data_IF_914949174934
#
_entry.id   IF_914949174934
#
_cell.length_a   1.000
_cell.length_b   1.000
_cell.length_c   1.000
_cell.angle_alpha   90.00
_cell.angle_beta   90.00
_cell.angle_gamma   90.00
#
_symmetry.space_group_name_H-M   'P 1'
#
loop_
_entity.id
_entity.type
_entity.pdbx_description
1 polymer ?
#
# COMPACT_ATOMS: atom_id res chain seq x y z
N UNK A 1 10.70 -6.63 -26.15
CA UNK A 1 9.43 -5.65 -26.37
C UNK A 1 9.49 -4.61 -25.60
N UNK A 2 8.59 -3.43 -25.88
CA UNK A 2 8.33 -2.16 -25.49
C UNK A 2 6.78 -2.45 -24.77
N UNK A 3 6.92 -1.27 -23.90
CA UNK A 3 6.15 -1.16 -22.32
C UNK A 3 5.64 0.43 -22.34
N UNK A 4 4.67 0.62 -22.26
CA UNK A 4 4.29 2.19 -21.59
C UNK A 4 3.09 1.81 -20.96
N UNK A 5 3.14 2.45 -19.39
CA UNK A 5 2.54 2.39 -18.50
C UNK A 5 2.42 3.53 -18.12
N UNK A 6 0.82 4.05 -18.11
CA UNK A 6 0.12 5.04 -18.31
C UNK A 6 -0.37 4.99 -16.59
N UNK A 7 0.39 5.90 -15.48
CA UNK A 7 -0.49 6.38 -14.16
C UNK A 7 1.06 5.37 -13.38
N UNK A 8 1.53 6.12 -12.20
CA UNK A 8 2.60 5.48 -11.19
C UNK A 8 1.31 5.29 -10.16
N UNK A 9 0.21 4.87 -10.18
CA UNK A 9 -0.28 4.51 -8.93
C UNK A 9 0.16 3.04 -8.83
N UNK A 10 -0.73 2.26 -7.74
CA UNK A 10 -0.33 0.69 -7.23
C UNK A 10 -0.21 0.21 -8.35
N UNK A 11 -0.88 -0.12 -9.02
CA UNK A 11 -1.48 -0.81 -10.12
C UNK A 11 0.17 -0.66 -11.54
N UNK A 12 -0.09 0.36 -11.52
CA UNK A 12 1.19 0.61 -12.46
C UNK A 12 2.74 0.91 -11.81
N UNK A 13 3.05 0.81 -10.70
CA UNK A 13 4.39 0.40 -10.37
C UNK A 13 4.67 -1.22 -9.94
N UNK A 14 3.49 -1.61 -9.20
CA UNK A 14 3.49 -3.15 -9.08
C UNK A 14 3.64 -4.06 -10.42
N UNK A 15 3.10 -3.70 -11.49
CA UNK A 15 2.98 -3.82 -13.08
C UNK A 15 4.39 -3.88 -13.43
N UNK A 16 5.16 -2.47 -13.37
CA UNK A 16 6.34 -2.23 -13.56
C UNK A 16 7.33 -3.04 -12.97
N UNK A 17 7.07 -3.22 -11.64
CA UNK A 17 8.37 -4.58 -10.94
C UNK A 17 8.27 -5.92 -11.40
N UNK A 18 6.92 -6.13 -11.68
CA UNK A 18 7.02 -7.55 -12.08
C UNK A 18 7.61 -7.54 -13.74
N UNK A 19 7.47 -7.13 -14.47
CA UNK A 19 7.83 -6.91 -15.84
C UNK A 19 9.35 -6.39 -16.07
N UNK A 20 9.83 -5.94 -15.46
CA UNK A 20 11.44 -5.76 -14.79
C UNK A 20 11.80 -7.05 -14.44
N UNK A 21 11.43 -7.86 -13.11
CA UNK A 21 11.78 -9.50 -13.04
C UNK A 21 11.51 -10.16 -13.92
N UNK A 22 10.94 -10.01 -15.22
CA UNK A 22 10.75 -10.80 -16.68
C UNK A 22 11.57 -10.48 -17.26
N UNK A 23 12.44 -9.44 -17.32
CA UNK A 23 13.60 -8.66 -18.30
C UNK A 23 12.76 -7.64 -19.33
N UNK A 24 11.45 -7.38 -18.93
CA UNK A 24 11.11 -6.38 -20.12
C UNK A 24 11.39 -4.88 -18.72
N UNK A 25 11.84 -3.96 -19.41
CA UNK A 25 11.87 -2.51 -19.17
C UNK A 25 10.56 -1.59 -19.64
N UNK A 26 9.82 -1.25 -18.94
CA UNK A 26 8.79 -0.20 -19.02
C UNK A 26 9.03 0.61 -18.83
N UNK A 27 8.52 1.78 -19.51
CA UNK A 27 8.33 3.35 -19.44
C UNK A 27 7.35 3.54 -18.16
N UNK A 28 7.27 4.30 -17.55
CA UNK A 28 6.35 4.55 -16.89
C UNK A 28 5.74 6.21 -16.99
N UNK A 29 4.58 6.48 -17.48
CA UNK A 29 3.84 8.15 -17.16
C UNK A 29 3.15 7.68 -16.50
N UNK A 30 3.04 9.64 -15.56
CA UNK A 30 2.63 10.31 -14.85
C UNK A 30 2.26 11.24 -14.87
N UNK A 31 0.72 12.06 -14.85
CA UNK A 31 0.39 12.75 -15.33
C UNK A 31 1.31 14.21 -13.92
N UNK A 32 1.12 13.54 -13.14
CA UNK A 32 1.71 14.57 -11.91
C UNK A 32 3.51 14.75 -12.21
N UNK A 33 3.95 15.40 -11.35
CA UNK A 33 5.46 15.23 -11.23
C UNK A 33 5.56 14.58 -9.80
N UNK A 34 5.40 14.20 -9.63
CA UNK A 34 5.53 13.59 -8.26
C UNK A 34 4.33 11.66 -8.25
N UNK A 35 4.92 10.56 -7.81
CA UNK A 35 4.41 9.63 -7.51
C UNK A 35 3.76 9.33 -5.80
N UNK A 36 2.37 8.98 -5.95
CA UNK A 36 1.56 9.45 -4.27
C UNK A 36 0.28 9.72 -4.48
N UNK A 37 -0.37 10.04 -3.41
CA UNK A 37 -1.46 10.73 -3.36
C UNK A 37 -1.50 12.24 -3.02
N UNK A 38 -1.94 13.30 -4.06
CA UNK A 38 -1.92 14.77 -3.41
C UNK A 38 -2.57 14.92 -1.76
N UNK A 39 -3.10 14.80 -1.67
CA UNK A 39 -3.68 14.27 -0.14
C UNK A 39 -2.88 13.65 0.85
N UNK A 40 -2.21 14.37 1.75
CA UNK A 40 -1.27 13.25 2.64
C UNK A 40 -2.59 12.82 3.82
N UNK A 41 -2.63 11.25 4.07
CA UNK A 41 -3.32 10.63 4.61
C UNK A 41 -2.37 9.45 5.00
N UNK A 42 -3.27 9.05 5.91
CA UNK A 42 -2.92 7.14 6.83
C UNK A 42 -3.98 6.30 6.23
N UNK A 43 -3.74 5.30 5.45
CA UNK A 43 -4.51 4.77 4.79
C UNK A 43 -3.95 2.84 6.27
N UNK A 44 -5.30 3.07 6.21
CA UNK A 44 -5.71 1.35 7.55
C UNK A 44 -5.83 -0.09 6.31
N UNK A 45 -5.16 -0.57 6.50
CA UNK A 45 -4.76 -2.29 5.91
C UNK A 45 -5.27 -3.17 6.62
N UNK A 46 -6.85 -3.45 7.29
CA UNK A 46 -6.95 -4.33 8.54
C UNK A 46 -7.12 -5.72 7.77
N UNK A 47 -7.01 -6.79 8.79
CA UNK A 47 -6.38 -8.01 8.35
C UNK A 47 -7.86 -8.61 7.97
N UNK A 48 -9.03 -7.91 8.05
CA UNK A 48 -10.31 -8.36 7.92
C UNK A 48 -10.78 -8.37 6.20
N UNK A 49 -9.92 -7.48 5.65
CA UNK A 49 -10.39 -6.46 4.36
C UNK A 49 -9.38 -8.24 3.51
N UNK A 50 -8.20 -8.71 3.59
CA UNK A 50 -7.66 -9.33 2.75
C UNK A 50 -7.73 -10.73 3.24
N UNK A 51 -8.68 -11.22 3.74
CA UNK A 51 -8.56 -12.80 4.07
C UNK A 51 -8.48 -13.74 3.14
N UNK A 52 -7.56 -14.94 2.85
CA UNK A 52 -7.29 -15.14 4.27
C UNK A 52 -5.94 -15.02 4.48
N UNK A 53 -5.57 -13.47 4.21
CA UNK A 53 -3.87 -13.58 4.18
C UNK A 53 -4.10 -11.84 5.81
N UNK A 54 -3.32 -12.35 6.67
CA UNK A 54 -3.43 -12.05 7.76
C UNK A 54 -1.88 -11.04 8.26
N UNK A 55 -0.94 -10.90 7.34
CA UNK A 55 0.15 -10.07 7.71
C UNK A 55 0.79 -10.03 6.11
N UNK A 56 0.06 -8.88 5.97
CA UNK A 56 0.21 -8.31 4.33
C UNK A 56 1.80 -8.03 3.91
N UNK A 57 2.40 -7.63 5.02
CA UNK A 57 3.56 -7.32 4.78
C UNK A 57 4.36 -8.67 4.56
N UNK A 58 4.57 -9.26 4.78
CA UNK A 58 5.21 -10.75 5.08
C UNK A 58 4.68 -11.60 3.73
N UNK A 59 3.02 -11.21 3.29
CA UNK A 59 3.02 -11.57 1.67
C UNK A 59 3.48 -10.93 0.85
N UNK A 60 3.59 -9.80 0.86
CA UNK A 60 4.18 -9.29 -0.22
C UNK A 60 5.66 -9.49 -0.57
N UNK A 61 6.15 -8.94 0.81
CA UNK A 61 7.51 -9.96 0.91
C UNK A 61 8.01 -11.15 0.15
N UNK A 62 7.31 -11.88 0.95
CA UNK A 62 7.13 -13.14 0.74
C UNK A 62 7.22 -13.98 -1.25
N UNK A 63 5.72 -13.15 -1.64
CA UNK A 63 5.06 -13.55 -3.01
C UNK A 63 5.79 -12.33 -4.04
N UNK A 64 5.84 -11.49 -3.66
CA UNK A 64 6.67 -10.63 -4.09
C UNK A 64 7.73 -9.97 -4.56
N UNK A 65 8.28 -10.37 -3.38
CA UNK A 65 9.62 -10.18 -3.14
C UNK A 65 9.39 -7.88 -3.10
N UNK A 66 8.56 -7.55 -2.58
CA UNK A 66 8.07 -6.10 -1.81
C UNK A 66 8.30 -6.35 -0.55
N UNK A 67 9.11 -5.46 0.12
CA UNK A 67 9.30 -5.01 1.32
C UNK A 67 8.82 -3.65 1.40
N UNK A 68 7.40 -3.39 2.01
CA UNK A 68 7.07 -2.45 2.62
C UNK A 68 6.98 -3.00 4.20
N UNK A 69 7.28 -0.97 4.63
CA UNK A 69 6.79 -1.19 5.78
C UNK A 69 6.00 -0.06 6.37
N UNK A 70 5.30 -0.35 7.46
CA UNK A 70 4.00 0.03 7.62
C UNK A 70 4.72 1.15 9.10
N UNK A 71 3.85 2.55 9.23
CA UNK A 71 4.12 3.05 9.77
C UNK A 71 3.70 3.01 11.27
N UNK A 72 2.71 2.40 11.55
CA UNK A 72 2.46 1.59 12.92
C UNK A 72 0.91 0.36 13.16
N UNK A 73 0.62 -0.15 13.59
CA UNK A 73 -0.05 -1.03 13.85
C UNK A 73 -1.11 -1.00 14.52
N UNK A 74 -2.59 -0.90 13.56
CA UNK A 74 -4.21 -0.73 14.44
C UNK A 74 -4.64 -1.46 15.92
N UNK A 75 -4.03 -0.79 16.97
CA UNK A 75 -4.14 -1.40 17.92
C UNK A 75 -5.49 -1.35 18.64
N UNK A 76 -6.19 -0.44 18.16
CA UNK A 76 -8.00 0.07 19.45
C UNK A 76 -8.82 0.37 17.89
N UNK A 77 -9.68 -0.41 17.71
CA UNK A 77 -10.74 0.29 17.02
C UNK A 77 -12.18 0.53 17.72
N UNK A 78 -12.47 2.04 17.45
CA UNK A 78 -13.85 2.30 18.53
C UNK A 78 -14.93 2.76 17.82
N UNK A 79 -16.01 1.99 17.68
CA UNK A 79 -17.49 1.93 16.70
C UNK A 79 -17.64 2.89 17.64
N UNK A 80 -18.76 4.13 16.98
CA UNK A 80 -19.20 4.75 17.23
C UNK A 80 -20.92 5.32 16.89
N UNK A 81 -21.48 4.59 17.59
CA UNK A 81 -22.99 4.81 16.93
C UNK A 81 -24.33 6.10 17.60
N UNK A 82 -25.74 5.95 17.45
CA UNK A 82 -26.32 7.34 18.60
C UNK A 82 -26.59 6.62 19.96
N UNK A 83 -25.86 7.17 20.59
CA UNK A 83 -26.21 6.35 22.03
C UNK A 83 -24.99 5.52 22.44
N UNK A 84 -24.31 5.19 22.24
CA UNK A 84 -23.16 4.00 22.34
C UNK A 84 -21.86 4.12 21.55
N UNK A 85 -21.11 3.62 22.31
CA UNK A 85 -19.66 3.45 21.83
C UNK A 85 -18.73 2.35 22.09
N UNK A 86 -18.41 1.59 21.00
CA UNK A 86 -17.69 0.20 21.72
C UNK A 86 -15.97 0.41 21.23
N UNK A 87 -15.23 0.25 22.32
CA UNK A 87 -13.81 -0.25 22.29
C UNK A 87 -13.34 -1.42 22.06
N UNK A 88 -12.61 -1.81 21.25
CA UNK A 88 -11.68 -3.21 20.80
C UNK A 88 -10.68 -3.39 20.83
N UNK A 89 -9.65 -3.64 21.49
CA UNK A 89 -7.98 -3.79 21.90
C UNK A 89 -7.80 -4.90 20.90
N UNK A 90 -6.81 -5.05 20.04
CA UNK A 90 -6.19 -6.32 19.49
C UNK A 90 -4.82 -5.84 18.15
N UNK A 91 -4.82 -6.87 17.65
CA UNK A 91 -3.77 -6.84 16.17
C UNK A 91 -4.82 -6.66 15.15
N UNK A 92 -5.04 -5.58 14.53
CA UNK A 92 -6.17 -5.26 13.99
C UNK A 92 -5.73 -4.74 12.53
N UNK A 93 -4.64 -4.64 12.12
CA UNK A 93 -3.53 -4.33 10.88
C UNK A 93 -2.69 -3.31 10.66
N UNK A 94 -2.43 -2.98 9.97
CA UNK A 94 -0.98 -2.04 10.01
C UNK A 94 -1.66 -0.46 9.18
N UNK A 95 -0.94 0.67 9.52
CA UNK A 95 -1.34 1.65 8.80
C UNK A 95 -0.20 2.32 8.13
N UNK A 96 -0.44 2.64 6.68
CA UNK A 96 0.89 3.15 5.48
C UNK A 96 0.53 4.51 5.70
N UNK A 97 1.76 5.05 5.23
CA UNK A 97 1.32 6.73 4.59
C UNK A 97 1.40 6.93 3.56
N UNK A 98 0.13 7.30 3.55
CA UNK A 98 -0.22 7.85 1.36
C UNK A 98 -0.40 9.49 1.42
N UNK A 99 1.01 9.45 0.94
CA UNK A 99 1.21 10.66 0.08
C UNK A 99 2.44 10.61 -0.67
N UNK A 100 2.82 11.59 -0.96
CA UNK A 100 4.36 12.21 -2.34
C UNK A 100 5.69 11.82 -1.56
N UNK A 101 5.66 11.29 -0.38
CA UNK A 101 7.19 11.27 0.38
C UNK A 101 7.65 9.76 0.15
N UNK A 102 8.84 9.39 0.15
CA UNK A 102 9.36 8.00 -0.17
C UNK A 102 8.78 6.93 0.55
N UNK A 103 9.03 7.33 1.70
CA UNK A 103 8.34 6.64 3.33
C UNK A 103 6.85 6.33 3.01
N UNK A 104 6.15 7.27 1.70
CA UNK A 104 5.08 6.51 1.49
C UNK A 104 4.62 5.00 0.89
N UNK A 105 3.77 4.31 0.90
CA UNK A 105 3.25 3.02 0.48
C UNK A 105 3.79 3.09 -0.88
N UNK A 106 3.37 4.20 -1.81
CA UNK A 106 3.69 3.81 -3.30
C UNK A 106 5.48 4.65 -3.60
N UNK A 107 5.73 5.13 -2.45
CA UNK A 107 7.45 5.15 -2.54
C UNK A 107 8.22 4.71 -2.63
N UNK A 108 7.77 3.51 -1.50
CA UNK A 108 8.30 2.41 -1.02
C UNK A 108 8.12 1.32 -2.45
N UNK A 109 7.81 1.79 -3.18
CA UNK A 109 8.26 0.57 -4.82
C UNK A 109 8.46 0.92 -5.68
N UNK A 110 9.57 2.85 -5.42
CA UNK A 110 10.07 3.47 -6.60
C UNK A 110 11.74 3.41 -5.77
#
# INVERSE_FOLDING_TARGET
MEVAIIGAGLAGLSCAIVLERNGIIPVVYEKTDFIGDREAHVGASLKMVDRPIREITKYLKNQFEIDVKPLNTVTKLTHIAPGTNTSIKGNFGLLFRRDKEEDSLKGQLF
#
